data_IF_037151099282
#
_entry.id   IF_037151099282
#
_cell.length_a   1.000
_cell.length_b   1.000
_cell.length_c   1.000
_cell.angle_alpha   90.00
_cell.angle_beta   90.00
_cell.angle_gamma   90.00
#
_symmetry.space_group_name_H-M   'P 1'
#
loop_
_entity.id
_entity.type
_entity.pdbx_description
1 polymer ?
#
# COMPACT_ATOMS: atom_id res chain seq x y z
N UNK A 1 -16.91 -6.88 -12.25
CA UNK A 1 -17.07 -5.45 -11.41
C UNK A 1 -16.05 -5.11 -10.85
N UNK A 2 -16.23 -3.48 -10.34
CA UNK A 2 -14.66 -3.31 -9.80
C UNK A 2 -15.13 -3.05 -8.56
N UNK A 3 -14.29 -3.31 -7.94
CA UNK A 3 -14.10 -3.17 -5.97
C UNK A 3 -12.98 -2.36 -5.34
N UNK A 4 -13.53 -1.39 -4.12
CA UNK A 4 -12.47 -0.49 -3.93
C UNK A 4 -12.48 -0.40 -2.22
N UNK A 5 -11.11 -0.43 -1.97
CA UNK A 5 -11.10 0.09 -0.44
C UNK A 5 -10.66 1.35 -0.52
N UNK A 6 -11.65 1.78 0.36
CA UNK A 6 -11.23 3.70 0.65
C UNK A 6 -10.36 3.70 1.80
N UNK A 7 -9.39 4.46 2.49
CA UNK A 7 -8.92 4.88 3.73
C UNK A 7 -9.84 6.40 3.81
N UNK A 8 -10.47 6.69 4.99
CA UNK A 8 -10.51 7.98 5.32
C UNK A 8 -10.15 8.54 6.66
N UNK A 9 -9.27 9.64 6.54
CA UNK A 9 -8.56 10.32 7.76
C UNK A 9 -9.75 11.83 7.78
N UNK A 10 -10.47 11.48 9.32
CA UNK A 10 -10.62 12.68 9.47
C UNK A 10 -10.19 13.22 10.64
N UNK A 11 -9.46 14.78 10.03
CA UNK A 11 -8.66 15.66 10.70
C UNK A 11 -9.41 16.53 12.37
N UNK A 12 -8.84 15.60 13.32
CA UNK A 12 -9.61 16.26 14.61
C UNK A 12 -9.00 17.90 14.81
N UNK A 13 -9.59 18.85 13.82
CA UNK A 13 -9.24 20.43 14.14
C UNK A 13 -10.39 20.69 15.10
N UNK A 14 -10.98 20.23 16.10
CA UNK A 14 -12.17 20.42 17.09
C UNK A 14 -11.57 20.13 18.37
N UNK A 15 -10.59 19.21 18.85
CA UNK A 15 -10.16 18.84 20.13
C UNK A 15 -8.90 19.98 20.58
N UNK A 16 -9.29 20.66 21.57
CA UNK A 16 -7.75 21.32 21.97
C UNK A 16 -7.80 23.03 22.10
N UNK A 17 -8.28 23.88 22.16
CA UNK A 17 -8.06 25.37 22.84
C UNK A 17 -7.95 24.98 24.13
N UNK A 18 -6.85 24.55 25.04
CA UNK A 18 -6.92 24.88 26.45
C UNK A 18 -6.25 26.25 26.60
N UNK A 19 -7.88 27.09 26.56
CA UNK A 19 -7.32 28.74 26.81
C UNK A 19 -6.63 29.69 28.21
N UNK A 20 -6.41 28.22 29.28
CA UNK A 20 -5.99 28.46 30.55
C UNK A 20 -4.12 28.29 30.49
N UNK A 21 -3.91 27.09 29.51
CA UNK A 21 -2.41 26.72 30.15
C UNK A 21 -1.48 26.74 29.08
N UNK A 22 -1.23 27.70 27.77
CA UNK A 22 -0.20 27.81 26.88
C UNK A 22 0.29 26.70 26.30
N UNK A 23 0.29 25.54 26.67
CA UNK A 23 0.59 24.63 26.08
C UNK A 23 0.23 23.74 24.75
N UNK A 24 0.74 24.20 23.94
CA UNK A 24 0.63 23.21 22.72
C UNK A 24 0.95 21.72 22.58
N UNK A 25 0.04 21.11 22.68
CA UNK A 25 0.05 19.68 22.55
C UNK A 25 0.17 20.27 21.02
N UNK A 26 1.14 19.36 19.81
CA UNK A 26 0.75 19.65 18.71
C UNK A 26 -0.64 18.78 17.97
N UNK A 27 -1.29 19.88 17.59
CA UNK A 27 -2.36 19.39 17.49
C UNK A 27 -2.75 18.98 15.75
N UNK A 28 -1.54 18.26 15.20
CA UNK A 28 -1.70 17.69 13.98
C UNK A 28 -1.71 16.07 14.05
N UNK A 29 -1.39 15.64 15.64
CA UNK A 29 -1.00 14.53 15.20
C UNK A 29 -2.87 13.42 15.74
N UNK A 30 -3.94 14.23 16.00
CA UNK A 30 -4.91 13.49 16.23
C UNK A 30 -6.17 13.22 15.16
N UNK A 31 -5.53 12.09 14.54
CA UNK A 31 -6.61 11.82 13.38
C UNK A 31 -7.44 10.75 13.45
N UNK A 32 -8.87 10.46 13.38
CA UNK A 32 -9.25 9.05 13.20
C UNK A 32 -9.17 8.42 11.43
N UNK A 33 -8.67 7.73 11.76
CA UNK A 33 -8.25 6.26 10.52
C UNK A 33 -10.01 5.38 10.27
N UNK A 34 -10.25 5.25 9.32
CA UNK A 34 -11.40 4.29 9.08
C UNK A 34 -11.57 3.69 7.72
N UNK A 35 -12.40 3.15 7.09
CA UNK A 35 -12.01 1.93 5.96
C UNK A 35 -13.59 2.15 5.39
N UNK A 36 -13.66 2.36 3.98
CA UNK A 36 -14.82 2.39 3.71
C UNK A 36 -14.87 1.28 2.25
N UNK A 37 -15.67 0.23 2.10
CA UNK A 37 -15.44 -0.35 0.94
C UNK A 37 -16.78 -0.26 -0.09
N UNK A 38 -16.51 0.04 -1.43
CA UNK A 38 -17.47 0.33 -2.04
C UNK A 38 -17.15 -0.40 -3.32
N UNK A 39 -18.45 -0.77 -4.80
CA UNK A 39 -18.12 -1.90 -5.30
C UNK A 39 -19.34 -1.56 -6.37
N UNK A 40 -19.09 -1.64 -7.61
CA UNK A 40 -19.33 -1.47 -8.87
C UNK A 40 -18.73 0.57 -9.47
N UNK A 41 -18.57 1.04 -8.53
CA UNK A 41 -18.26 2.62 -8.73
C UNK A 41 -17.05 2.89 -7.52
N UNK A 42 -15.87 3.80 -7.66
CA UNK A 42 -15.28 4.40 -6.85
C UNK A 42 -15.94 5.78 -6.04
N UNK A 43 -15.66 5.73 -4.83
CA UNK A 43 -15.79 7.59 -4.26
C UNK A 43 -16.25 8.63 -5.06
N UNK A 44 -15.02 8.82 -5.70
CA UNK A 44 -14.69 9.81 -6.87
C UNK A 44 -16.10 9.60 -8.35
N UNK A 45 -16.34 8.90 -8.55
CA UNK A 45 -17.65 8.39 -9.00
C UNK A 45 -19.05 8.59 -8.11
N UNK A 46 -18.99 8.18 -7.15
CA UNK A 46 -20.02 8.72 -6.52
C UNK A 46 -20.84 10.33 -6.18
N UNK A 47 -18.95 11.12 -6.03
CA UNK A 47 -19.40 12.42 -5.41
C UNK A 47 -19.79 12.81 -6.58
N UNK A 48 -19.34 12.19 -8.15
CA UNK A 48 -19.74 13.17 -9.04
C UNK A 48 -21.64 12.79 -8.94
N UNK A 49 -21.93 11.63 -9.50
CA UNK A 49 -23.15 11.31 -9.51
C UNK A 49 -24.21 11.72 -8.25
N UNK A 50 -23.20 12.14 -6.98
CA UNK A 50 -24.13 13.34 -6.23
C UNK A 50 -24.21 14.50 -7.16
N UNK A 51 -23.02 14.62 -7.68
CA UNK A 51 -23.30 16.32 -7.99
C UNK A 51 -24.27 16.75 -9.14
N UNK A 52 -24.68 15.53 -10.34
CA UNK A 52 -25.28 15.26 -11.30
C UNK A 52 -27.05 15.40 -10.37
N UNK A 53 -27.10 14.47 -9.88
CA UNK A 53 -28.09 14.40 -9.00
C UNK A 53 -28.76 15.99 -8.59
N UNK A 54 -28.27 16.89 -7.38
CA UNK A 54 -28.30 17.78 -7.05
C UNK A 54 -29.04 18.56 -7.99
N UNK A 55 -28.19 18.82 -9.12
CA UNK A 55 -28.51 19.48 -10.67
C UNK A 55 -29.61 19.67 -11.12
N UNK A 56 -30.13 18.11 -10.84
CA UNK A 56 -31.40 17.25 -11.70
C UNK A 56 -32.43 17.74 -10.75
N UNK A 57 -32.25 17.58 -8.73
CA UNK A 57 -33.66 17.95 -8.24
C UNK A 57 -33.53 19.88 -8.40
N UNK A 58 -32.65 20.10 -8.47
CA UNK A 58 -32.82 21.73 -8.91
C UNK A 58 -33.49 22.31 -9.94
N UNK A 59 -33.27 21.75 -10.84
CA UNK A 59 -33.95 21.62 -12.82
C UNK A 59 -35.38 21.35 -12.01
N UNK A 60 -35.49 20.56 -11.24
CA UNK A 60 -37.10 20.06 -11.44
C UNK A 60 -38.15 20.74 -10.08
N UNK A 61 -37.31 21.46 -9.31
CA UNK A 61 -37.62 21.84 -8.02
C UNK A 61 -37.58 20.79 -6.30
N UNK A 62 -37.32 19.99 -6.88
CA UNK A 62 -37.66 18.56 -5.66
C UNK A 62 -36.32 19.33 -4.67
N UNK A 63 -37.02 19.95 -3.47
CA UNK A 63 -36.20 20.36 -2.51
C UNK A 63 -36.19 18.70 -1.26
N UNK A 64 -36.78 17.42 -1.84
CA UNK A 64 -36.67 16.62 -0.74
C UNK A 64 -35.32 15.69 -0.85
N UNK A 65 -34.37 16.16 0.17
CA UNK A 65 -33.27 15.34 0.33
C UNK A 65 -32.30 15.93 -0.93
N UNK A 66 -32.23 16.48 -1.23
CA UNK A 66 -31.62 17.68 -2.50
C UNK A 66 -30.35 17.60 -1.73
N UNK A 67 -29.49 17.80 -0.59
CA UNK A 67 -28.29 18.21 -0.50
C UNK A 67 -27.70 16.82 -0.20
N UNK A 68 -28.46 15.64 0.35
CA UNK A 68 -28.06 14.19 0.99
C UNK A 68 -26.72 13.71 0.12
N UNK A 69 -25.74 13.30 0.61
CA UNK A 69 -24.68 12.38 0.13
C UNK A 69 -24.75 11.15 0.24
N UNK A 70 -24.18 10.52 -0.51
CA UNK A 70 -23.74 8.96 -0.56
C UNK A 70 -23.44 8.45 0.74
N UNK A 71 -23.06 9.48 1.12
CA UNK A 71 -21.91 8.37 2.16
C UNK A 71 -22.79 8.69 3.32
N UNK A 72 -24.07 9.35 3.56
CA UNK A 72 -24.97 9.67 4.40
C UNK A 72 -25.51 8.78 4.91
N UNK A 73 -25.66 7.76 3.61
CA UNK A 73 -26.74 6.54 3.83
C UNK A 73 -25.95 5.56 5.22
N UNK A 74 -27.26 5.27 6.21
CA UNK A 74 -27.38 4.58 7.23
C UNK A 74 -27.26 2.80 6.96
N UNK A 75 -27.62 2.31 5.33
CA UNK A 75 -28.06 1.26 5.20
C UNK A 75 -27.21 1.16 4.31
N UNK A 76 -26.62 -0.35 4.16
CA UNK A 76 -25.67 -0.52 2.79
C UNK A 76 -26.57 -0.67 1.64
N UNK A 77 -25.91 -0.25 0.59
CA UNK A 77 -26.54 -0.04 -0.67
C UNK A 77 -25.89 -1.23 -1.91
N UNK A 78 -26.43 -1.33 -2.52
CA UNK A 78 -25.86 -2.07 -4.00
C UNK A 78 -24.47 -1.42 -4.24
N UNK A 79 -24.01 -0.86 -4.02
CA UNK A 79 -22.59 -0.05 -4.02
C UNK A 79 -21.60 0.32 -3.03
N UNK A 80 -21.80 -0.45 -1.84
CA UNK A 80 -21.59 0.03 -0.41
C UNK A 80 -22.09 -0.84 0.66
N UNK A 81 -20.98 -1.42 1.07
CA UNK A 81 -20.78 -2.53 1.87
C UNK A 81 -20.23 -1.88 3.48
N UNK A 82 -20.56 -0.61 3.75
CA UNK A 82 -20.28 0.62 4.87
C UNK A 82 -19.06 1.39 5.18
N UNK A 83 -18.79 1.30 6.25
CA UNK A 83 -17.78 1.99 7.01
C UNK A 83 -17.66 1.59 8.25
N UNK A 84 -15.74 1.13 8.23
CA UNK A 84 -15.89 0.16 9.02
C UNK A 84 -14.14 0.66 9.90
N UNK A 85 -14.34 0.92 11.34
CA UNK A 85 -13.17 1.44 11.92
C UNK A 85 -13.36 1.30 13.58
N UNK A 86 -11.74 1.15 13.83
CA UNK A 86 -11.22 0.90 15.30
C UNK A 86 -11.74 1.86 16.37
N UNK A 87 -12.32 1.97 17.39
CA UNK A 87 -12.24 2.98 17.92
C UNK A 87 -12.73 2.42 19.56
N UNK A 88 -11.85 3.64 20.67
CA UNK A 88 -12.45 3.36 22.39
C UNK A 88 -13.48 3.89 22.73
N UNK A 89 -14.35 3.36 23.53
CA UNK A 89 -15.66 4.04 23.71
C UNK A 89 -14.96 4.72 25.70
N UNK A 90 -14.86 5.43 25.84
CA UNK A 90 -14.05 6.08 27.50
C UNK A 90 -14.66 7.41 27.06
N UNK A 91 -14.99 7.64 28.53
CA UNK A 91 -15.20 9.23 28.99
C UNK A 91 -14.26 9.74 28.93
N UNK A 92 -13.70 11.24 27.81
CA UNK A 92 -11.92 11.56 27.75
C UNK A 92 -11.80 12.44 28.74
N UNK A 93 -13.09 12.97 29.88
CA UNK A 93 -12.59 13.93 31.26
C UNK A 93 -12.42 13.63 32.60
N UNK A 94 -12.81 12.41 32.52
CA UNK A 94 -12.02 11.73 34.48
C UNK A 94 -10.97 11.35 33.98
N UNK A 95 -10.09 12.06 34.96
CA UNK A 95 -8.79 11.54 34.83
C UNK A 95 -7.68 10.89 33.95
N UNK A 96 -6.16 11.47 34.46
CA UNK A 96 -5.44 11.36 33.39
C UNK A 96 -4.76 9.61 33.07
N UNK A 97 -5.83 8.96 32.70
CA UNK A 97 -5.49 8.06 32.19
C UNK A 97 -5.20 7.74 30.52
N UNK A 98 -3.76 7.62 30.46
CA UNK A 98 -2.99 7.05 29.35
C UNK A 98 -2.79 5.42 29.28
N UNK A 99 -3.96 4.96 30.42
CA UNK A 99 -4.11 3.40 30.09
C UNK A 99 -5.54 2.92 28.61
N UNK A 100 -4.96 1.66 28.77
CA UNK A 100 -5.97 1.04 27.35
C UNK A 100 -7.25 1.32 27.35
N UNK A 101 -8.18 1.95 26.55
CA UNK A 101 -9.34 1.77 26.34
C UNK A 101 -9.67 1.05 25.69
N UNK A 102 -11.12 0.23 26.41
CA UNK A 102 -11.32 -1.06 25.52
C UNK A 102 -11.76 -0.51 23.75
N UNK A 103 -11.50 -1.11 23.02
CA UNK A 103 -11.39 -0.72 21.94
C UNK A 103 -12.56 -1.93 20.83
N UNK A 104 -13.13 -0.94 20.25
CA UNK A 104 -14.78 -1.82 19.31
C UNK A 104 -14.53 -1.46 17.79
N UNK A 105 -14.79 -2.67 16.93
CA UNK A 105 -14.81 -2.03 15.48
C UNK A 105 -16.69 -1.68 15.48
N UNK A 106 -16.96 -0.58 14.89
CA UNK A 106 -17.94 -0.23 14.59
C UNK A 106 -18.16 -0.10 12.79
N UNK A 107 -19.93 -0.65 12.79
CA UNK A 107 -19.87 -0.39 11.23
C UNK A 107 -20.38 0.93 10.80
N UNK A 108 -20.51 1.51 11.06
CA UNK A 108 -21.03 2.76 10.77
C UNK A 108 -20.25 3.78 10.48
N UNK A 109 -19.01 3.97 10.64
CA UNK A 109 -17.62 5.05 10.68
C UNK A 109 -17.18 6.13 10.37
N UNK A 110 -18.83 6.53 9.43
CA UNK A 110 -18.60 7.88 8.52
C UNK A 110 -19.55 8.83 9.65
N UNK A 111 -20.20 8.26 10.57
CA UNK A 111 -20.67 8.89 12.11
C UNK A 111 -19.30 8.63 12.82
N UNK A 112 -19.48 9.99 13.36
CA UNK A 112 -19.23 10.31 15.27
C UNK A 112 -20.22 9.48 16.22
N UNK A 113 -18.82 8.08 16.83
CA UNK A 113 -20.05 7.64 17.97
C UNK A 113 -19.92 8.64 19.20
N UNK A 114 -20.78 8.78 20.26
CA UNK A 114 -20.29 8.83 21.61
C UNK A 114 -21.17 7.65 22.08
N UNK A 115 -20.18 7.87 23.65
CA UNK A 115 -20.41 6.69 24.87
C UNK A 115 -22.00 7.13 25.28
N UNK A 116 -23.24 6.41 25.66
CA UNK A 116 -24.15 6.70 27.06
C UNK A 116 -24.02 5.74 27.83
N UNK A 117 -23.18 6.37 28.73
CA UNK A 117 -22.42 5.54 29.68
C UNK A 117 -24.25 5.03 30.94
N UNK A 118 -24.98 6.15 31.00
CA UNK A 118 -26.39 5.53 31.32
C UNK A 118 -26.50 4.30 31.04
N UNK A 119 -26.78 4.18 29.77
CA UNK A 119 -27.50 3.74 28.39
C UNK A 119 -26.07 1.96 28.30
N UNK A 120 -25.52 2.50 29.07
CA UNK A 120 -24.60 1.48 28.48
C UNK A 120 -24.14 1.08 27.07
N UNK A 121 -24.47 2.03 26.34
CA UNK A 121 -24.13 1.65 25.03
C UNK A 121 -23.77 2.90 24.18
N UNK A 122 -23.17 2.63 23.23
CA UNK A 122 -22.66 3.50 21.88
C UNK A 122 -24.09 3.99 21.18
N UNK A 123 -24.12 5.52 20.64
CA UNK A 123 -25.23 5.73 19.59
C UNK A 123 -23.89 7.28 19.05
N UNK A 124 -24.87 7.26 17.77
CA UNK A 124 -24.61 7.92 17.13
C UNK A 124 -24.71 9.51 17.65
N UNK A 125 -23.13 10.01 17.59
CA UNK A 125 -23.54 11.90 17.59
C UNK A 125 -23.85 12.60 16.77
N UNK A 126 -23.16 12.60 15.37
CA UNK A 126 -22.93 13.49 14.01
C UNK A 126 -22.47 12.96 13.03
N UNK A 127 -22.65 13.15 11.80
CA UNK A 127 -22.10 12.88 10.58
C UNK A 127 -20.74 12.95 10.73
N UNK A 128 -19.25 12.83 10.68
CA UNK A 128 -18.22 13.70 10.43
C UNK A 128 -18.20 14.15 9.40
N UNK A 129 -16.76 15.25 9.78
CA UNK A 129 -16.87 16.53 8.74
C UNK A 129 -16.79 15.84 7.42
N UNK A 130 -17.36 17.09 6.37
CA UNK A 130 -17.36 16.90 5.23
C UNK A 130 -15.85 17.04 4.33
N UNK A 131 -15.15 17.28 5.10
CA UNK A 131 -13.51 17.48 5.03
C UNK A 131 -13.21 15.66 4.92
N UNK A 132 -14.05 14.59 5.94
CA UNK A 132 -12.82 13.95 6.02
C UNK A 132 -13.26 12.73 4.42
N UNK A 133 -14.31 13.52 3.81
CA UNK A 133 -15.07 12.58 2.41
C UNK A 133 -14.11 13.00 0.98
N UNK A 134 -13.37 13.95 1.18
CA UNK A 134 -12.93 15.03 0.35
C UNK A 134 -11.33 14.47 -0.16
N UNK A 135 -11.01 14.02 -1.38
CA UNK A 135 -9.91 13.96 -2.34
C UNK A 135 -8.81 13.78 -1.60
N UNK A 136 -8.81 14.72 -1.00
CA UNK A 136 -7.22 15.35 -0.31
C UNK A 136 -7.76 14.49 1.00
N UNK A 137 -8.27 13.88 1.87
CA UNK A 137 -8.27 13.18 2.90
C UNK A 137 -8.49 12.03 2.80
N UNK A 138 -8.85 11.12 1.47
CA UNK A 138 -8.95 9.66 1.51
C UNK A 138 -7.65 9.09 0.21
N UNK A 139 -7.89 8.04 0.27
CA UNK A 139 -7.04 6.71 -0.55
C UNK A 139 -7.92 5.75 -0.84
N UNK A 140 -8.03 6.14 -2.15
CA UNK A 140 -8.81 4.79 -2.50
C UNK A 140 -8.01 4.00 -3.63
N UNK A 141 -8.16 3.08 -3.62
CA UNK A 141 -7.44 1.29 -4.14
C UNK A 141 -8.40 0.61 -4.67
N UNK A 142 -8.34 0.31 -5.99
CA UNK A 142 -8.95 -0.60 -6.88
C UNK A 142 -8.60 -2.00 -6.45
N UNK A 143 -9.31 -2.82 -5.95
CA UNK A 143 -8.68 -4.56 -5.18
C UNK A 143 -9.75 -5.51 -6.11
N UNK A 144 -9.09 -6.50 -5.90
CA UNK A 144 -9.58 -7.78 -6.93
C UNK A 144 -10.66 -7.89 -5.47
N UNK A 145 -11.83 -8.94 -6.33
CA UNK A 145 -13.23 -9.56 -6.00
C UNK A 145 -12.63 -10.63 -4.68
N UNK A 146 -11.27 -11.44 -4.66
CA UNK A 146 -11.26 -12.06 -3.37
C UNK A 146 -10.38 -10.92 -2.49
N UNK A 147 -9.69 -9.98 -2.49
CA UNK A 147 -9.04 -9.10 -1.38
C UNK A 147 -10.15 -8.67 -1.03
N UNK A 148 -11.76 -7.81 -1.65
CA UNK A 148 -13.17 -7.21 -1.26
C UNK A 148 -13.33 -7.98 -0.09
N UNK A 149 -13.77 -9.55 -0.43
CA UNK A 149 -14.81 -10.01 0.23
C UNK A 149 -13.89 -11.06 1.18
N UNK A 150 -12.85 -11.07 1.11
CA UNK A 150 -11.57 -11.72 2.05
C UNK A 150 -11.66 -10.23 3.38
N UNK A 151 -11.61 -9.13 3.01
CA UNK A 151 -11.47 -7.52 3.87
C UNK A 151 -12.74 -7.65 4.59
N UNK A 152 -13.79 -7.33 4.01
CA UNK A 152 -15.27 -7.70 4.19
C UNK A 152 -15.65 -8.79 5.56
N UNK A 153 -14.99 -9.52 5.17
CA UNK A 153 -15.11 -10.76 6.32
C UNK A 153 -14.30 -10.79 7.26
N UNK A 154 -13.32 -10.79 7.67
CA UNK A 154 -12.28 -10.15 8.65
C UNK A 154 -12.86 -8.67 9.11
N UNK A 155 -12.96 -7.90 8.52
CA UNK A 155 -13.63 -6.81 9.27
C UNK A 155 -14.77 -7.01 9.92
N UNK A 156 -16.12 -8.12 9.68
CA UNK A 156 -17.52 -8.62 10.44
C UNK A 156 -17.22 -9.37 11.39
N UNK A 157 -15.70 -10.25 11.08
CA UNK A 157 -15.23 -10.77 12.66
C UNK A 157 -15.12 -10.24 13.37
N UNK A 158 -13.78 -9.01 13.21
CA UNK A 158 -13.61 -8.16 14.17
C UNK A 158 -15.29 -7.60 15.02
N UNK A 159 -15.88 -6.74 13.80
CA UNK A 159 -17.01 -6.18 14.52
C UNK A 159 -18.10 -7.15 15.18
N UNK A 160 -18.45 -8.65 14.51
CA UNK A 160 -18.70 -9.84 15.55
C UNK A 160 -18.00 -9.72 17.16
N UNK A 161 -16.78 -10.25 16.75
CA UNK A 161 -16.12 -10.43 18.05
C UNK A 161 -16.15 -9.35 19.23
N UNK A 162 -16.47 -8.25 18.62
CA UNK A 162 -16.51 -6.64 19.59
C UNK A 162 -17.70 -6.25 19.59
N UNK A 163 -18.63 -7.29 19.38
CA UNK A 163 -20.33 -5.97 19.40
C UNK A 163 -20.58 -6.32 21.03
N UNK A 164 -20.50 -6.78 21.47
CA UNK A 164 -20.77 -6.82 23.19
C UNK A 164 -20.03 -5.94 23.45
N UNK A 165 -18.71 -5.30 23.46
CA UNK A 165 -18.08 -3.78 24.31
C UNK A 165 -19.02 -2.84 24.27
N UNK A 166 -19.28 -2.51 25.38
CA UNK A 166 -19.97 -0.99 25.79
C UNK A 166 -18.95 -0.26 26.41
N UNK A 167 -19.58 0.91 26.60
CA UNK A 167 -18.14 2.00 27.56
C UNK A 167 -18.35 1.71 28.94
N UNK A 168 -18.75 0.48 29.85
CA UNK A 168 -18.81 0.24 30.73
C UNK A 168 -17.82 -1.07 31.24
N UNK A 169 -17.60 -1.84 29.80
CA UNK A 169 -16.88 -3.05 30.34
C UNK A 169 -15.11 -2.62 30.92
N UNK A 170 -14.91 -3.66 31.47
CA UNK A 170 -13.46 -3.78 32.48
C UNK A 170 -12.30 -4.27 31.88
N UNK A 171 -12.67 -5.43 30.82
CA UNK A 171 -11.53 -5.85 29.34
C UNK A 171 -11.88 -6.34 28.29
N UNK A 172 -11.26 -5.89 27.45
CA UNK A 172 -11.68 -6.36 26.12
C UNK A 172 -11.56 -8.06 25.87
N UNK A 173 -12.23 -8.31 24.74
CA UNK A 173 -12.52 -9.27 24.50
C UNK A 173 -10.73 -10.40 24.19
N UNK A 174 -10.40 -9.76 23.79
CA UNK A 174 -9.21 -10.53 23.94
C UNK A 174 -7.38 -9.22 23.84
N UNK A 175 -6.45 -9.55 23.73
CA UNK A 175 -5.70 -8.73 23.71
C UNK A 175 -5.22 -7.68 22.70
N UNK A 176 -6.04 -8.02 21.68
CA UNK A 176 -5.50 -7.93 20.53
C UNK A 176 -6.68 -6.26 20.23
N UNK A 177 -7.57 -6.02 21.22
CA UNK A 177 -8.35 -5.16 21.10
C UNK A 177 -8.29 -4.53 22.34
N UNK A 178 -7.35 -3.84 23.02
CA UNK A 178 -6.48 -2.81 23.38
C UNK A 178 -6.49 -1.39 22.66
N UNK A 179 -7.66 -0.51 22.86
CA UNK A 179 -7.33 0.99 22.25
C UNK A 179 -6.47 1.70 23.06
N UNK A 180 -5.45 2.21 22.18
CA UNK A 180 -4.17 3.24 23.24
C UNK A 180 -4.47 4.24 21.52
N UNK A 181 -4.64 5.76 22.10
CA UNK A 181 -4.81 6.84 21.17
C UNK A 181 -3.52 7.23 20.93
N UNK A 182 -2.19 7.11 22.02
CA UNK A 182 -1.06 7.44 22.07
C UNK A 182 -0.35 6.47 21.28
N UNK A 183 -0.76 5.82 20.53
CA UNK A 183 -0.08 4.65 20.02
C UNK A 183 -1.21 4.15 18.50
N UNK A 184 -1.84 5.54 18.03
CA UNK A 184 -2.72 5.30 16.80
C UNK A 184 -3.63 4.40 16.54
N UNK A 185 -3.90 3.25 17.43
CA UNK A 185 -4.70 2.10 16.81
C UNK A 185 -5.50 2.12 16.24
N UNK A 186 -6.35 3.14 16.23
CA UNK A 186 -7.25 2.91 14.04
C UNK A 186 -6.44 2.67 13.07
N UNK A 187 -5.36 3.00 13.02
CA UNK A 187 -4.44 3.11 11.81
C UNK A 187 -3.94 1.79 11.71
N UNK A 188 -3.52 1.46 13.51
CA UNK A 188 -2.83 -0.06 13.28
C UNK A 188 -3.93 -1.06 12.51
N UNK A 189 -4.89 -0.92 13.02
CA UNK A 189 -5.81 -2.12 13.18
C UNK A 189 -5.88 -1.90 11.24
N UNK A 190 -6.53 -0.87 10.55
CA UNK A 190 -6.12 -0.46 9.31
C UNK A 190 -5.41 -1.07 8.51
N UNK A 191 -3.80 -0.61 8.75
CA UNK A 191 -3.38 -1.20 8.30
C UNK A 191 -2.95 -2.79 8.65
N UNK A 192 -3.14 -3.31 9.42
CA UNK A 192 -3.62 -4.84 9.75
C UNK A 192 -4.59 -5.48 8.74
N UNK A 193 -5.69 -4.88 8.80
CA UNK A 193 -6.70 -5.16 7.44
C UNK A 193 -6.39 -5.06 5.90
N UNK A 194 -5.48 -3.91 5.49
CA UNK A 194 -4.88 -4.02 4.40
C UNK A 194 -4.02 -4.81 3.90
N UNK A 195 -2.70 -5.17 4.91
CA UNK A 195 -1.96 -6.20 4.44
C UNK A 195 -2.23 -7.26 4.50
N UNK A 196 -3.66 -7.70 5.72
CA UNK A 196 -4.10 -9.42 5.35
C UNK A 196 -4.68 -9.24 4.03
N UNK A 197 -4.71 -8.53 2.91
CA UNK A 197 -5.32 -8.60 2.06
C UNK A 197 -4.29 -8.40 0.80
N UNK A 198 -2.85 -8.26 1.20
CA UNK A 198 -2.01 -7.37 0.43
C UNK A 198 -1.79 -6.05 -0.07
N UNK A 199 -2.16 -5.24 0.56
CA UNK A 199 -2.12 -4.00 0.37
C UNK A 199 -0.65 -3.43 0.91
N UNK A 200 -0.04 -2.82 -0.06
CA UNK A 200 1.95 -2.48 0.78
C UNK A 200 1.19 -0.74 1.37
N UNK A 201 1.55 -0.80 2.87
CA UNK A 201 1.15 0.46 3.77
C UNK A 201 2.70 1.35 4.67
N UNK A 202 3.61 0.55 4.09
CA UNK A 202 4.72 0.96 4.57
C UNK A 202 5.27 0.95 5.92
N UNK A 203 5.42 -0.61 6.55
CA UNK A 203 5.51 -0.85 7.97
C UNK A 203 6.14 0.26 8.97
N UNK A 204 4.93 0.37 9.65
CA UNK A 204 5.19 0.99 11.06
C UNK A 204 4.79 1.22 12.19
N UNK A 205 4.82 0.51 13.58
CA UNK A 205 3.39 0.89 14.42
C UNK A 205 3.59 2.32 14.97
N UNK A 206 4.35 3.36 14.82
CA UNK A 206 4.18 4.33 14.81
C UNK A 206 4.65 5.39 13.68
N UNK A 207 4.12 5.53 12.15
CA UNK A 207 4.51 5.81 11.22
C UNK A 207 4.70 7.62 11.87
N UNK A 208 6.17 8.47 11.59
CA UNK A 208 6.27 9.64 11.95
C UNK A 208 5.30 10.63 10.98
N UNK A 209 4.76 12.04 11.57
CA UNK A 209 3.82 12.61 11.33
C UNK A 209 2.32 11.85 10.96
N UNK A 210 1.50 12.79 9.62
CA UNK A 210 0.52 12.09 9.40
C UNK A 210 0.35 10.99 8.67
N UNK A 211 -0.99 10.12 8.48
CA UNK A 211 -0.72 9.08 8.15
C UNK A 211 -1.23 9.51 6.78
N UNK A 212 -2.13 10.31 6.26
CA UNK A 212 -1.75 11.29 5.21
C UNK A 212 -0.95 11.40 3.85
N UNK A 213 0.43 11.58 5.02
CA UNK A 213 1.56 12.10 4.11
C UNK A 213 2.04 10.69 3.03
N UNK A 214 1.49 9.64 3.49
CA UNK A 214 2.13 8.58 3.02
C UNK A 214 1.18 7.98 1.15
N UNK A 215 -0.35 8.70 1.70
CA UNK A 215 -1.31 8.63 0.81
C UNK A 215 -0.78 8.37 -1.03
N UNK A 216 -0.10 9.21 -1.15
CA UNK A 216 0.57 9.22 -2.86
C UNK A 216 1.08 7.88 -2.39
N UNK A 217 2.17 7.50 -1.65
CA UNK A 217 3.40 6.20 -2.01
C UNK A 217 2.15 5.51 -1.82
N UNK A 218 1.17 4.98 -1.10
CA UNK A 218 0.55 3.96 -1.20
C UNK A 218 0.06 3.98 -2.82
N UNK A 219 -0.99 4.85 -3.33
CA UNK A 219 -1.68 5.08 -4.25
C UNK A 219 -0.57 4.81 -5.43
N UNK A 220 0.77 5.32 -5.75
CA UNK A 220 1.96 4.97 -6.48
C UNK A 220 2.14 3.86 -6.85
N UNK A 221 2.82 2.92 -5.24
CA UNK A 221 2.89 1.33 -5.37
C UNK A 221 1.80 1.07 -5.46
N UNK A 222 0.63 1.13 -5.58
CA UNK A 222 -0.57 0.44 -5.66
C UNK A 222 -0.78 0.12 -7.15
N UNK A 223 -0.98 1.77 -7.80
CA UNK A 223 -0.81 1.81 -9.17
C UNK A 223 0.28 1.25 -10.43
N UNK A 224 1.07 0.98 -9.74
CA UNK A 224 2.29 -0.40 -9.90
C UNK A 224 1.59 -1.38 -10.27
N UNK A 225 1.68 -2.15 -8.40
CA UNK A 225 1.26 -3.35 -8.66
C UNK A 225 -0.09 -3.46 -9.68
N UNK A 226 -1.43 -2.71 -9.94
CA UNK A 226 -2.14 -3.04 -10.84
C UNK A 226 -2.05 -3.05 -11.90
N UNK A 227 -0.33 -2.43 -12.54
CA UNK A 227 0.04 -2.58 -13.93
C UNK A 227 0.59 -4.05 -14.45
N UNK A 228 1.35 -4.82 -13.20
CA UNK A 228 1.75 -6.20 -13.16
C UNK A 228 0.47 -7.22 -13.31
N UNK A 229 -0.53 -6.68 -12.21
CA UNK A 229 -1.74 -7.50 -12.03
C UNK A 229 -2.54 -7.95 -13.45
N UNK A 230 -2.71 -6.51 -14.12
CA UNK A 230 -3.37 -6.24 -15.20
C UNK A 230 -2.69 -7.39 -16.58
N UNK A 231 -1.81 -7.85 -16.15
CA UNK A 231 -0.77 -8.67 -17.31
C UNK A 231 -0.93 -10.19 -17.14
N UNK A 232 -0.78 -10.27 -15.33
CA UNK A 232 -0.75 -11.65 -14.62
C UNK A 232 -1.99 -12.07 -13.76
N UNK A 233 -2.81 -12.46 -14.14
CA UNK A 233 -4.29 -12.54 -13.83
C UNK A 233 -3.93 -13.80 -12.12
N UNK A 234 -2.77 -14.12 -12.11
CA UNK A 234 -2.33 -14.90 -10.69
C UNK A 234 -2.75 -13.97 -9.84
N UNK A 235 -1.89 -12.55 -10.02
CA UNK A 235 -2.09 -11.64 -8.60
C UNK A 235 -3.05 -11.33 -8.85
N UNK A 236 -3.97 -11.18 -8.86
CA UNK A 236 -5.77 -11.29 -8.41
C UNK A 236 -6.18 -12.11 -7.09
N UNK A 237 -5.45 -13.00 -7.08
CA UNK A 237 -5.52 -13.79 -5.92
C UNK A 237 -4.66 -12.79 -4.69
N UNK A 238 -4.67 -12.95 -3.41
CA UNK A 238 -4.08 -12.46 -1.85
C UNK A 238 -2.67 -13.14 -2.00
N UNK A 239 -3.18 -14.39 -2.40
CA UNK A 239 -1.40 -14.88 -1.96
C UNK A 239 -0.43 -14.80 -3.17
N UNK A 240 -0.91 -14.28 -4.60
CA UNK A 240 -0.06 -13.40 -5.77
C UNK A 240 0.15 -12.31 -5.50
N UNK A 241 -0.97 -11.49 -4.61
CA UNK A 241 -0.68 -10.34 -4.36
C UNK A 241 0.44 -10.13 -3.35
N UNK A 242 0.54 -10.78 -2.09
CA UNK A 242 1.42 -11.36 -1.18
C UNK A 242 2.61 -11.51 -1.76
N UNK A 243 3.00 -12.42 -2.18
CA UNK A 243 4.14 -12.96 -2.65
C UNK A 243 4.75 -11.78 -3.84
N UNK A 244 3.49 -10.96 -4.49
CA UNK A 244 4.53 -9.71 -5.45
C UNK A 244 5.24 -8.48 -4.05
N UNK A 245 4.70 -8.31 -3.17
CA UNK A 245 5.06 -7.45 -2.34
C UNK A 245 6.28 -8.16 -1.63
N UNK A 246 6.44 -9.70 -1.17
CA UNK A 246 7.42 -9.91 -0.44
C UNK A 246 8.57 -9.91 -1.48
N UNK A 247 8.29 -10.21 -2.69
CA UNK A 247 9.68 -10.08 -3.30
C UNK A 247 9.85 -8.90 -3.76
N UNK A 248 9.12 -7.62 -3.58
CA UNK A 248 9.63 -6.33 -4.19
C UNK A 248 10.30 -6.35 -2.72
N UNK A 249 9.85 -6.30 -1.76
CA UNK A 249 11.01 -6.34 -0.49
C UNK A 249 11.95 -6.62 -0.22
N UNK A 250 12.37 -7.82 -0.76
CA UNK A 250 13.34 -8.53 -0.88
C UNK A 250 14.47 -7.94 -2.33
N UNK A 251 13.91 -7.10 -2.70
CA UNK A 251 14.99 -5.61 -3.41
C UNK A 251 15.58 -4.70 -2.78
N UNK A 252 14.78 -4.78 -1.73
CA UNK A 252 15.29 -3.28 -0.91
C UNK A 252 16.58 -3.00 -0.47
N UNK A 253 17.37 -2.23 -0.75
CA UNK A 253 18.56 -2.28 -0.25
C UNK A 253 19.48 -2.50 -1.63
N UNK A 254 18.91 -3.01 -2.31
CA UNK A 254 19.78 -3.29 -3.86
C UNK A 254 19.72 -2.03 -4.16
N UNK A 255 21.16 -1.60 -4.53
CA UNK A 255 21.48 -0.22 -5.06
C UNK A 255 21.50 -0.45 -6.70
N UNK A 256 21.53 -1.34 -7.26
CA UNK A 256 20.80 -1.73 -8.59
C UNK A 256 19.23 -1.20 -8.82
N UNK A 257 18.44 -1.76 -7.91
CA UNK A 257 17.22 -1.54 -8.04
C UNK A 257 16.15 0.03 -7.93
N UNK A 258 17.30 0.22 -6.80
CA UNK A 258 16.88 1.66 -5.92
C UNK A 258 17.46 3.01 -6.89
N UNK A 259 18.05 2.43 -7.92
CA UNK A 259 18.78 3.60 -8.24
C UNK A 259 17.76 4.06 -9.95
N UNK A 260 17.35 5.12 -10.14
CA UNK A 260 16.19 5.20 -10.77
C UNK A 260 16.88 6.85 -11.95
N UNK A 261 16.89 6.99 -13.01
CA UNK A 261 17.00 8.07 -14.01
C UNK A 261 16.52 9.08 -12.95
N UNK A 262 17.76 9.83 -12.75
CA UNK A 262 17.66 11.03 -11.50
C UNK A 262 16.22 12.38 -12.74
N UNK A 263 15.15 12.26 -11.91
CA UNK A 263 14.61 13.68 -12.11
C UNK A 263 14.92 14.31 -11.40
N UNK A 264 16.06 15.40 -11.98
CA UNK A 264 16.50 16.45 -11.48
C UNK A 264 15.47 17.74 -10.85
N UNK A 265 14.12 16.86 -11.13
CA UNK A 265 13.22 17.74 -10.09
C UNK A 265 12.85 16.89 -8.27
N UNK A 266 13.54 16.09 -8.45
CA UNK A 266 13.14 15.62 -6.52
C UNK A 266 14.03 16.06 -6.23
N UNK A 267 14.81 17.42 -5.78
CA UNK A 267 15.17 17.96 -5.01
C UNK A 267 14.42 18.76 -4.64
N UNK A 268 13.05 19.25 -4.99
CA UNK A 268 11.96 19.98 -4.31
C UNK A 268 11.68 20.02 -2.72
N UNK A 269 11.75 19.09 -2.57
CA UNK A 269 11.63 18.59 -1.15
C UNK A 269 12.67 18.59 0.30
N UNK A 270 13.79 18.96 -0.13
CA UNK A 270 15.15 19.73 0.37
C UNK A 270 14.43 20.59 1.30
N UNK A 271 13.53 21.21 0.66
CA UNK A 271 13.01 22.18 1.25
C UNK A 271 11.90 22.34 2.16
N UNK A 272 12.11 22.34 3.10
CA UNK A 272 11.11 22.37 4.27
C UNK A 272 10.84 20.65 4.69
N UNK A 273 12.25 20.18 5.16
CA UNK A 273 12.14 19.38 6.51
C UNK A 273 11.94 20.09 7.90
N UNK A 274 11.12 21.25 7.86
CA UNK A 274 11.12 21.82 9.52
C UNK A 274 10.62 21.27 10.57
N UNK A 275 12.10 20.92 11.19
CA UNK A 275 12.01 19.71 12.40
C UNK A 275 10.90 19.44 12.89
N UNK A 276 10.47 18.32 13.19
CA UNK A 276 9.41 17.88 14.19
C UNK A 276 9.71 18.05 15.50
N UNK A 277 9.49 18.78 16.34
CA UNK A 277 9.30 18.90 17.83
C UNK A 277 9.94 16.86 18.08
N UNK A 278 11.42 16.55 17.98
CA UNK A 278 11.66 15.30 18.06
C UNK A 278 12.33 15.43 19.23
N UNK A 279 11.94 14.15 20.00
CA UNK A 279 12.32 14.60 21.58
C UNK A 279 13.18 14.14 22.04
N UNK A 280 13.82 13.21 21.23
CA UNK A 280 14.96 11.93 21.70
C UNK A 280 15.18 11.91 20.19
N UNK A 281 16.54 11.57 20.19
CA UNK A 281 17.56 11.04 19.44
C UNK A 281 17.19 9.73 18.43
N UNK A 282 16.40 8.73 19.82
CA UNK A 282 15.90 7.61 19.32
C UNK A 282 14.89 7.56 18.09
N UNK A 283 14.28 8.66 18.77
CA UNK A 283 12.70 9.20 17.17
C UNK A 283 13.00 9.26 16.57
N UNK A 284 14.52 10.34 16.30
CA UNK A 284 14.78 11.18 15.01
C UNK A 284 15.52 9.64 13.92
N UNK A 285 16.02 9.01 14.79
CA UNK A 285 16.57 7.63 14.40
C UNK A 285 15.60 7.23 13.24
N UNK A 286 14.79 7.13 14.41
CA UNK A 286 13.30 6.10 13.32
C UNK A 286 12.59 6.86 12.25
N UNK A 287 12.52 8.02 12.53
CA UNK A 287 11.93 8.91 11.28
C UNK A 287 12.91 9.01 10.29
N UNK A 288 13.85 9.28 10.33
CA UNK A 288 14.64 8.94 9.29
C UNK A 288 14.64 7.54 8.46
N UNK A 289 14.78 6.41 9.20
CA UNK A 289 15.26 5.26 8.97
C UNK A 289 13.94 4.86 8.09
N UNK A 290 12.61 5.19 8.72
CA UNK A 290 11.31 4.85 7.93
C UNK A 290 11.39 6.01 6.89
N UNK A 291 11.64 7.41 6.84
CA UNK A 291 11.26 7.68 5.30
C UNK A 291 12.18 7.40 4.37
N UNK A 292 13.59 6.96 4.73
CA UNK A 292 14.67 6.39 3.67
C UNK A 292 13.70 5.29 3.08
N UNK A 293 13.62 4.22 4.34
CA UNK A 293 12.80 2.56 3.46
C UNK A 293 11.51 2.87 2.35
N UNK A 294 10.58 3.77 2.90
CA UNK A 294 10.02 4.37 2.13
C UNK A 294 10.56 4.72 0.81
N UNK A 295 11.22 5.70 0.88
CA UNK A 295 11.82 5.86 -0.71
C UNK A 295 12.47 4.57 -1.19
N UNK A 296 13.08 4.46 -0.53
CA UNK A 296 13.34 3.30 -1.35
C UNK A 296 12.52 2.14 -1.84
N UNK A 297 11.57 2.29 -1.61
CA UNK A 297 10.27 1.12 -1.61
C UNK A 297 10.23 1.82 -3.02
N UNK A 298 9.79 2.44 -3.09
CA UNK A 298 8.92 3.62 -3.83
C UNK A 298 9.97 3.90 -5.50
N UNK A 299 11.46 3.52 -5.20
CA UNK A 299 12.46 3.56 -6.64
C UNK A 299 12.40 2.18 -6.75
N UNK A 300 11.98 1.07 -5.83
CA UNK A 300 12.09 -0.53 -6.27
C UNK A 300 10.86 -0.49 -7.24
N UNK A 301 9.75 -0.06 -6.80
CA UNK A 301 8.23 -0.08 -7.39
C UNK A 301 8.75 0.74 -8.58
N UNK A 302 8.94 1.88 -9.12
CA UNK A 302 9.58 2.78 -10.38
C UNK A 302 10.48 2.33 -11.12
N UNK A 303 11.45 1.49 -10.63
CA UNK A 303 12.41 0.64 -11.48
C UNK A 303 11.74 -0.36 -12.12
N UNK A 304 10.41 -1.26 -11.32
CA UNK A 304 9.83 -2.35 -11.90
C UNK A 304 8.64 -1.84 -12.86
N UNK A 305 8.21 -0.63 -13.08
CA UNK A 305 7.37 0.25 -14.36
C UNK A 305 8.23 0.27 -15.22
N UNK A 306 9.42 0.90 -15.09
CA UNK A 306 10.23 0.97 -16.11
C UNK A 306 10.01 -0.39 -16.93
N UNK A 307 10.22 -1.16 -16.42
CA UNK A 307 10.79 -3.09 -16.71
C UNK A 307 9.82 -2.88 -17.58
N UNK A 308 8.64 -3.01 -16.76
CA UNK A 308 6.88 -3.74 -17.37
C UNK A 308 6.56 -2.30 -18.79
N UNK A 309 7.21 -1.37 -18.83
CA UNK A 309 7.42 -0.11 -19.58
C UNK A 309 7.92 -0.92 -21.20
N UNK A 310 8.81 -1.13 -20.41
CA UNK A 310 9.93 -2.08 -22.08
C UNK A 310 9.41 -2.63 -22.55
N UNK A 311 8.93 -3.71 -21.88
CA UNK A 311 8.06 -5.04 -22.42
C UNK A 311 6.76 -4.79 -23.23
N UNK A 312 5.97 -3.46 -22.50
CA UNK A 312 4.92 -3.03 -23.31
C UNK A 312 5.17 -2.46 -24.59
N UNK A 313 6.71 -1.48 -24.74
CA UNK A 313 6.66 -1.10 -26.09
C UNK A 313 7.20 -1.55 -26.95
N UNK A 314 7.54 -2.96 -26.91
CA UNK A 314 7.68 -3.78 -27.54
C UNK A 314 6.28 -4.53 -28.42
N UNK A 315 5.29 -4.77 -26.95
CA UNK A 315 3.78 -5.04 -27.87
C UNK A 315 2.99 -5.20 -26.93
N UNK A 316 1.74 -4.73 -27.66
CA UNK A 316 0.26 -4.86 -27.64
C UNK A 316 0.13 -5.19 -26.92
N UNK A 317 -0.74 -5.31 -25.62
CA UNK A 317 -1.91 -6.15 -24.51
C UNK A 317 -1.40 -7.15 -24.33
N UNK A 318 -0.26 -6.95 -23.55
CA UNK A 318 0.60 -8.08 -22.72
C UNK A 318 -0.33 -9.13 -21.65
N UNK A 319 -0.43 -10.31 -21.89
CA UNK A 319 -1.08 -11.22 -21.26
C UNK A 319 -0.05 -12.07 -21.32
N UNK A 320 0.18 -12.82 -19.57
CA UNK A 320 1.35 -13.96 -19.35
C UNK A 320 1.30 -13.97 -17.97
N UNK A 321 2.29 -14.99 -17.02
CA UNK A 321 2.75 -14.91 -16.18
C UNK A 321 3.82 -14.47 -15.68
N UNK A 322 4.27 -13.62 -14.43
CA UNK A 322 5.13 -13.52 -14.01
C UNK A 322 6.03 -14.91 -12.71
N UNK A 323 7.40 -15.37 -13.49
CA UNK A 323 7.92 -15.94 -12.25
C UNK A 323 9.00 -14.82 -11.62
N UNK A 324 8.59 -14.44 -10.08
CA UNK A 324 9.54 -13.65 -9.31
C UNK A 324 11.20 -14.41 -9.23
N UNK A 325 12.18 -13.86 -9.23
CA UNK A 325 13.20 -14.05 -8.88
C UNK A 325 14.18 -12.92 -7.73
N UNK A 326 15.00 -14.21 -6.61
CA UNK A 326 15.64 -12.50 -6.14
C UNK A 326 16.74 -13.74 -5.27
N UNK A 327 17.83 -13.15 -4.78
CA UNK A 327 19.02 -13.60 -4.11
C UNK A 327 18.57 -12.99 -2.53
N UNK A 328 19.11 -14.09 -1.93
CA UNK A 328 18.61 -13.78 -0.43
C UNK A 328 20.04 -14.78 -0.03
N UNK A 329 20.93 -14.30 0.99
CA UNK A 329 21.79 -14.98 1.86
C UNK A 329 23.24 -16.16 0.25
N UNK A 330 23.28 -15.31 -0.46
CA UNK A 330 24.04 -15.88 -1.84
C UNK A 330 22.76 -16.88 -2.47
N UNK A 331 21.98 -17.10 -2.10
CA UNK A 331 21.23 -18.25 -3.02
C UNK A 331 19.91 -17.53 -3.74
N UNK A 332 19.89 -18.31 -4.72
CA UNK A 332 18.77 -17.75 -5.73
C UNK A 332 17.20 -18.67 -5.57
N UNK A 333 16.73 -17.90 -6.09
CA UNK A 333 15.03 -18.20 -5.79
C UNK A 333 14.12 -17.88 -6.33
N UNK A 334 13.42 -19.02 -6.80
CA UNK A 334 12.16 -18.47 -7.75
C UNK A 334 10.84 -18.66 -6.97
N UNK A 335 9.95 -17.99 -7.37
CA UNK A 335 8.55 -17.94 -6.94
C UNK A 335 7.53 -18.37 -8.25
N UNK A 336 7.18 -19.47 -8.55
CA UNK A 336 5.94 -19.29 -9.99
C UNK A 336 4.31 -19.63 -9.25
N UNK A 337 3.73 -18.98 -10.10
CA UNK A 337 2.19 -19.05 -9.75
C UNK A 337 1.81 -20.30 -10.27
N UNK A 338 2.17 -21.46 -10.89
CA UNK A 338 2.27 -22.62 -11.18
C UNK A 338 2.06 -23.98 -9.81
N UNK A 339 2.79 -23.51 -8.94
CA UNK A 339 3.37 -23.88 -7.61
C UNK A 339 3.26 -23.58 -6.52
N UNK A 340 1.88 -22.43 -7.13
CA UNK A 340 1.63 -21.80 -5.61
C UNK A 340 2.73 -21.04 -4.63
N UNK A 341 3.32 -20.21 -5.50
CA UNK A 341 4.61 -19.87 -5.17
C UNK A 341 5.19 -20.08 -4.20
N UNK A 342 5.15 -21.61 -4.06
CA UNK A 342 6.19 -21.97 -3.23
C UNK A 342 7.94 -21.64 -3.37
N UNK A 343 8.50 -21.77 -2.48
CA UNK A 343 9.84 -21.17 -2.30
C UNK A 343 10.82 -22.63 -3.01
N UNK A 344 11.30 -22.35 -4.44
CA UNK A 344 12.08 -22.69 -5.02
C UNK A 344 13.73 -22.24 -4.88
N UNK A 345 14.18 -23.03 -4.45
CA UNK A 345 15.71 -22.66 -4.95
C UNK A 345 16.37 -23.17 -5.75
N UNK A 346 16.94 -22.05 -6.71
CA UNK A 346 17.57 -22.67 -7.62
C UNK A 346 19.19 -21.97 -7.81
N UNK A 347 20.14 -22.99 -8.36
CA UNK A 347 21.78 -22.60 -8.70
C UNK A 347 21.69 -21.94 -9.94
N UNK A 348 20.85 -22.01 -10.70
CA UNK A 348 21.55 -21.60 -12.14
C UNK A 348 20.28 -21.37 -12.86
N UNK A 349 20.38 -20.48 -13.76
CA UNK A 349 18.80 -20.20 -14.82
C UNK A 349 19.09 -21.13 -16.23
N UNK A 350 18.22 -22.07 -16.77
CA UNK A 350 18.77 -22.38 -18.07
C UNK A 350 18.61 -21.54 -18.84
N UNK A 351 19.68 -20.68 -19.19
CA UNK A 351 20.12 -19.94 -20.44
C UNK A 351 19.63 -20.60 -22.07
N UNK A 352 19.71 -21.85 -22.13
CA UNK A 352 19.46 -22.08 -23.59
C UNK A 352 17.30 -21.22 -23.70
N UNK A 353 16.74 -21.32 -22.32
CA UNK A 353 15.64 -21.00 -22.53
C UNK A 353 15.50 -19.05 -22.79
N UNK A 354 15.08 -19.02 -24.16
CA UNK A 354 15.27 -17.43 -24.34
C UNK A 354 14.63 -16.59 -23.54
N UNK A 355 13.70 -16.98 -22.77
CA UNK A 355 13.18 -15.92 -21.74
C UNK A 355 14.13 -15.47 -20.45
N UNK A 356 14.60 -17.24 -19.99
CA UNK A 356 15.53 -16.75 -19.08
C UNK A 356 16.68 -15.79 -19.31
N UNK A 357 16.97 -16.06 -20.68
CA UNK A 357 18.31 -15.43 -20.92
C UNK A 357 18.00 -13.80 -21.23
N UNK A 358 17.11 -13.78 -21.91
CA UNK A 358 16.87 -12.30 -21.39
C UNK A 358 16.40 -11.20 -20.39
N UNK A 359 16.05 -12.12 -19.35
CA UNK A 359 15.88 -11.88 -18.25
C UNK A 359 17.28 -11.52 -17.44
N UNK A 360 18.30 -12.15 -18.12
CA UNK A 360 19.75 -12.29 -17.12
C UNK A 360 20.31 -11.39 -18.26
N UNK A 361 19.92 -11.17 -19.27
CA UNK A 361 21.07 -10.15 -20.09
C UNK A 361 20.17 -8.76 -19.83
N UNK A 362 19.29 -8.64 -19.40
CA UNK A 362 18.25 -7.39 -19.14
C UNK A 362 18.16 -6.65 -17.90
N UNK A 363 18.72 -7.90 -17.26
CA UNK A 363 18.86 -7.87 -15.92
C UNK A 363 17.22 -7.55 -15.40
N UNK A 364 16.21 -7.90 -15.54
CA UNK A 364 14.84 -8.22 -14.77
C UNK A 364 14.98 -9.03 -13.75
N UNK A 365 14.33 -8.85 -12.57
CA UNK A 365 14.08 -9.26 -11.37
C UNK A 365 13.29 -10.58 -11.39
N UNK A 366 12.53 -10.58 -12.66
CA UNK A 366 11.63 -11.80 -12.94
C UNK A 366 11.64 -12.48 -14.09
N UNK A 367 11.17 -13.55 -14.54
CA UNK A 367 10.90 -13.92 -16.32
C UNK A 367 9.39 -13.52 -16.31
N UNK A 368 9.12 -13.14 -17.17
CA UNK A 368 7.75 -13.30 -18.30
C UNK A 368 7.66 -14.11 -19.12
N UNK A 369 6.23 -15.00 -18.91
CA UNK A 369 6.12 -15.87 -19.87
C UNK A 369 4.87 -15.72 -20.27
N UNK A 370 4.42 -15.18 -21.71
CA UNK A 370 3.65 -14.75 -22.59
C UNK A 370 2.64 -15.32 -22.76
N UNK A 371 1.42 -15.28 -22.40
CA UNK A 371 0.07 -16.44 -23.16
C UNK A 371 0.03 -16.71 -24.25
N UNK A 372 0.87 -15.68 -25.12
CA UNK A 372 0.74 -15.72 -26.83
C UNK A 372 2.23 -15.88 -26.90
N UNK A 373 2.24 -17.39 -28.03
CA UNK A 373 3.56 -17.79 -28.49
C UNK A 373 4.01 -16.53 -29.67
N UNK A 374 3.33 -15.83 -30.28
CA UNK A 374 3.92 -14.89 -31.18
C UNK A 374 4.42 -13.51 -30.43
N UNK A 375 3.19 -12.97 -29.26
CA UNK A 375 4.45 -12.10 -28.60
C UNK A 375 5.46 -12.72 -27.83
N UNK A 376 5.54 -14.25 -27.71
CA UNK A 376 7.25 -14.34 -27.08
C UNK A 376 8.03 -14.60 -27.82
N UNK A 377 8.16 -14.99 -29.27
CA UNK A 377 8.96 -14.66 -30.52
C UNK A 377 9.09 -13.27 -30.62
N UNK A 378 7.89 -12.59 -30.27
CA UNK A 378 8.24 -10.90 -30.50
C UNK A 378 9.65 -10.36 -29.29
N UNK A 379 8.82 -10.95 -28.26
CA UNK A 379 10.16 -10.04 -27.23
C UNK A 379 11.09 -10.73 -27.02
N UNK A 380 11.52 -12.44 -27.66
CA UNK A 380 12.79 -13.07 -27.43
C UNK A 380 13.43 -13.54 -28.38
N UNK A 381 13.62 -13.50 -29.40
CA UNK A 381 13.85 -13.86 -30.73
C UNK A 381 15.32 -13.18 -30.55
N UNK A 382 15.99 -12.57 -29.82
CA UNK A 382 16.84 -12.23 -30.15
C UNK A 382 18.16 -12.87 -29.15
N UNK A 383 17.21 -13.51 -28.20
CA UNK A 383 18.26 -14.26 -26.95
C UNK A 383 18.10 -15.34 -27.21
N UNK A 384 17.09 -15.89 -28.66
CA UNK A 384 17.64 -17.43 -28.82
C UNK A 384 18.55 -17.57 -29.73
N UNK A 385 19.94 -18.31 -28.78
CA UNK A 385 21.10 -18.59 -28.81
C UNK A 385 21.64 -19.80 -29.44
N UNK A 386 20.48 -20.93 -29.75
CA UNK A 386 20.54 -21.83 -29.90
C UNK A 386 21.37 -22.49 -28.72
N UNK A 387 22.80 -23.22 -28.97
CA UNK A 387 23.47 -23.96 -28.41
C UNK A 387 23.76 -22.77 -27.47
N UNK A 388 24.51 -22.53 -26.16
CA UNK A 388 24.85 -22.02 -25.06
C UNK A 388 26.05 -22.75 -24.55
N UNK A 389 27.45 -22.23 -24.38
CA UNK A 389 28.10 -22.81 -23.77
C UNK A 389 27.96 -23.16 -22.90
N UNK A 390 28.68 -23.83 -21.86
CA UNK A 390 28.97 -23.94 -20.17
C UNK A 390 29.48 -22.81 -19.44
N UNK A 391 30.41 -22.29 -19.94
CA UNK A 391 31.67 -20.97 -19.67
C UNK A 391 30.16 -19.64 -19.59
N UNK A 392 29.53 -19.35 -20.62
CA UNK A 392 28.54 -18.46 -21.00
C UNK A 392 27.68 -18.86 -19.81
N UNK A 393 26.80 -20.10 -19.55
CA UNK A 393 25.77 -20.70 -18.56
C UNK A 393 26.06 -20.05 -17.21
N UNK A 394 27.52 -20.57 -16.75
CA UNK A 394 27.80 -20.48 -15.90
C UNK A 394 28.31 -18.39 -15.15
N UNK A 395 28.98 -17.69 -16.18
CA UNK A 395 29.45 -16.45 -15.77
C UNK A 395 28.53 -15.48 -16.14
N UNK A 396 27.56 -15.90 -17.13
CA UNK A 396 25.87 -14.73 -17.05
C UNK A 396 25.15 -15.38 -15.88
N UNK A 397 25.25 -16.20 -15.17
CA UNK A 397 24.49 -16.34 -13.89
C UNK A 397 25.32 -15.67 -12.47
N UNK A 398 26.23 -16.20 -12.78
CA UNK A 398 27.51 -15.85 -11.71
C UNK A 398 27.26 -13.97 -11.84
N UNK A 399 27.28 -13.68 -12.83
CA UNK A 399 26.99 -11.66 -12.75
C UNK A 399 25.52 -11.47 -12.45
N UNK A 400 24.34 -12.14 -13.00
CA UNK A 400 22.87 -11.90 -12.54
C UNK A 400 22.49 -12.61 -11.24
N UNK A 401 23.26 -13.00 -10.50
CA UNK A 401 22.87 -13.62 -8.95
C UNK A 401 23.53 -11.91 -8.78
N UNK A 402 25.08 -11.80 -8.59
CA UNK A 402 25.62 -10.71 -8.10
C UNK A 402 24.91 -9.34 -8.09
N UNK A 403 23.89 -9.35 -9.34
CA UNK A 403 23.55 -8.30 -9.75
C UNK A 403 21.89 -7.82 -8.90
N UNK A 404 21.45 -9.39 -8.80
CA UNK A 404 20.23 -9.17 -7.99
C UNK A 404 20.26 -9.37 -6.58
N UNK A 405 21.45 -9.54 -6.17
CA UNK A 405 22.02 -9.37 -4.65
C UNK A 405 22.43 -8.08 -4.69
N UNK A 406 22.97 -7.04 -5.32
CA UNK A 406 23.28 -5.48 -5.11
C UNK A 406 24.34 -5.54 -4.98
N UNK A 407 25.27 -6.64 -5.54
CA UNK A 407 26.82 -6.78 -4.98
C UNK A 407 27.84 -5.61 -6.11
N UNK A 408 28.79 -5.17 -5.88
CA UNK A 408 29.41 -4.57 -6.84
C UNK A 408 30.36 -5.05 -7.76
N UNK A 409 30.10 -5.15 -8.90
CA UNK A 409 30.27 -6.49 -10.12
C UNK A 409 31.65 -5.79 -10.61
N UNK A 410 33.22 -5.70 -10.60
CA UNK A 410 34.26 -5.56 -11.13
C UNK A 410 34.40 -5.72 -12.46
N UNK A 411 34.25 -7.03 -12.65
CA UNK A 411 35.00 -8.39 -13.82
C UNK A 411 34.00 -8.73 -14.82
N UNK A 412 32.91 -7.83 -15.14
CA UNK A 412 31.87 -7.72 -16.12
C UNK A 412 31.58 -6.03 -17.06
N UNK A 413 31.90 -6.71 -18.09
CA UNK A 413 31.09 -6.09 -19.35
C UNK A 413 30.10 -6.14 -20.07
N UNK A 414 29.45 -4.94 -19.64
CA UNK A 414 28.30 -4.46 -21.09
C UNK A 414 27.60 -3.22 -21.37
N UNK A 415 27.25 -3.00 -22.11
CA UNK A 415 27.01 -1.66 -22.59
C UNK A 415 25.93 -1.57 -21.35
N UNK A 416 24.49 -2.15 -21.21
CA UNK A 416 23.06 -2.46 -20.39
C UNK A 416 23.96 -2.21 -19.11
N UNK A 417 24.75 -2.84 -18.33
CA UNK A 417 25.57 -2.78 -17.17
C UNK A 417 25.93 -1.67 -16.79
N UNK A 418 27.10 -1.18 -17.55
CA UNK A 418 27.76 0.18 -17.76
C UNK A 418 26.83 1.00 -17.36
N UNK A 419 25.87 1.13 -18.05
CA UNK A 419 24.91 2.51 -18.35
C UNK A 419 24.05 2.17 -16.96
N UNK A 420 24.14 1.49 -16.13
CA UNK A 420 23.05 1.47 -15.10
C UNK A 420 24.07 1.65 -14.36
N UNK A 421 25.62 0.94 -14.25
CA UNK A 421 26.87 1.40 -13.15
C UNK A 421 27.01 3.35 -12.82
N UNK A 422 27.19 3.38 -14.26
CA UNK A 422 27.38 4.90 -14.21
C UNK A 422 26.07 5.93 -13.62
N UNK A 423 24.81 5.22 -13.77
CA UNK A 423 23.77 5.98 -12.55
C UNK A 423 23.94 5.54 -11.30
N UNK A 424 24.05 5.08 -10.76
CA UNK A 424 24.68 4.14 -9.65
C UNK A 424 25.77 5.53 -8.83
N UNK A 425 26.87 5.10 -9.44
CA UNK A 425 28.05 6.29 -9.40
C UNK A 425 27.25 7.47 -9.18
N UNK A 426 26.61 7.93 -10.51
CA UNK A 426 26.10 9.58 -10.35
C UNK A 426 25.50 9.79 -9.10
N UNK A 427 24.39 8.70 -8.60
CA UNK A 427 23.54 9.21 -7.79
C UNK A 427 24.38 8.69 -6.01
N UNK A 428 25.43 8.14 -5.79
CA UNK A 428 26.59 7.99 -5.03
C UNK A 428 27.41 9.19 -4.58
N UNK A 429 27.63 9.64 -5.90
CA UNK A 429 28.18 11.29 -5.96
C UNK A 429 27.43 12.13 -5.22
N UNK A 430 26.03 12.17 -5.10
CA UNK A 430 24.83 13.41 -4.82
C UNK A 430 24.43 12.94 -3.38
N UNK A 431 24.61 12.02 -3.18
CA UNK A 431 24.09 11.65 -1.13
C UNK A 431 25.44 11.97 -0.74
#
# INVERSE_FOLDING_TARGET
>A
MKYYVTIYIEPLVECFLDCENENFIDTEDFTHAFLGLTKGKSPDELDEQDKELIQEKLKNIDWKDFDKKWYEAKKFSEFNDGFWGFGGGGQWYEIGVLSGVIGKVFDNNQYVLDNNVNKNCYIIKKLRSSQTFYPSNRCTLEISQEQYETLLANIKDDFNTTKEITPNSQKPINQNFNYHIKNNNCVHWLQKQLRMIGVNVFEQFNIPGSFMDIFDSIRETHNIFLKFQAIDSNLESILGTKTFIKWVNEMIGNKYMECILSDKKDRRNNDVLTTPLVCTIEEQERFYTYWARREKTIKVYKRLAEYLQSLNDKTKSLKGRFLFIYVSNNQGFILDPLNNYELQQIDELDLSIPANNFSANEFYPFIFIPKDEMISRMLYHKYDYGNISQEYQKDRNEFYFEFLEGKEIKDYWSESYHAINKRVQNECELA
#
